data_IF_606031044312
#
_entry.id   IF_606031044312
#
_cell.length_a   1.000
_cell.length_b   1.000
_cell.length_c   1.000
_cell.angle_alpha   90.00
_cell.angle_beta   90.00
_cell.angle_gamma   90.00
#
_symmetry.space_group_name_H-M   'P 1'
#
loop_
_entity.id
_entity.type
_entity.pdbx_description
1 polymer ?
#
# COMPACT_ATOMS: atom_id res chain seq x y z
N UNK A 1 -35.76 23.79 17.68
CA UNK A 1 -34.18 23.89 16.40
C UNK A 1 -34.43 22.01 16.55
N UNK A 2 -34.19 21.62 15.76
CA UNK A 2 -34.25 20.37 15.30
C UNK A 2 -33.35 19.46 15.55
N UNK A 3 -32.81 18.69 16.58
CA UNK A 3 -31.72 17.45 16.70
C UNK A 3 -32.04 16.95 15.80
N UNK A 4 -30.86 16.50 14.73
CA UNK A 4 -31.05 15.45 14.07
C UNK A 4 -30.58 14.38 14.37
N UNK A 5 -31.23 12.59 14.38
CA UNK A 5 -31.16 11.53 15.14
C UNK A 5 -30.50 11.24 14.13
N UNK A 6 -28.85 10.59 14.69
CA UNK A 6 -28.27 9.49 13.59
C UNK A 6 -27.75 8.54 13.87
N UNK A 7 -27.65 7.21 12.65
CA UNK A 7 -26.84 6.26 13.51
C UNK A 7 -25.60 6.03 13.16
N UNK A 8 -24.47 5.66 14.14
CA UNK A 8 -23.37 6.27 14.06
C UNK A 8 -22.76 4.85 13.19
N UNK A 9 -21.77 5.02 12.35
CA UNK A 9 -20.93 3.69 12.15
C UNK A 9 -20.35 2.89 13.03
N UNK A 10 -20.61 1.33 12.34
CA UNK A 10 -19.72 0.01 13.64
C UNK A 10 -18.86 -0.55 13.11
N UNK A 11 -17.52 -0.66 13.34
CA UNK A 11 -17.21 -1.92 12.79
C UNK A 11 -16.69 -3.06 13.90
N UNK A 12 -16.58 -3.84 13.31
CA UNK A 12 -16.29 -5.46 13.74
C UNK A 12 -15.66 -6.19 13.49
N UNK A 13 -14.89 -6.98 14.41
CA UNK A 13 -13.90 -8.12 14.04
C UNK A 13 -13.73 -9.15 15.49
N UNK A 14 -13.55 -10.24 15.28
CA UNK A 14 -13.79 -11.41 16.06
C UNK A 14 -12.11 -12.06 16.47
N UNK A 15 -12.51 -12.95 17.23
CA UNK A 15 -11.29 -14.07 17.84
C UNK A 15 -12.30 -15.08 18.39
N UNK A 16 -11.73 -16.50 17.98
CA UNK A 16 -12.15 -17.62 18.78
C UNK A 16 -11.53 -18.50 19.50
N UNK A 17 -11.92 -19.10 20.19
CA UNK A 17 -10.71 -20.01 21.09
C UNK A 17 -11.95 -20.71 21.74
N UNK A 18 -11.62 -22.34 22.22
CA UNK A 18 -12.29 -23.66 22.70
C UNK A 18 -11.72 -23.80 24.18
N UNK A 19 -10.35 -22.66 24.40
CA UNK A 19 -10.06 -23.08 25.73
C UNK A 19 -9.37 -21.81 26.44
N UNK A 20 -9.36 -21.06 25.59
CA UNK A 20 -8.86 -19.54 26.03
C UNK A 20 -9.81 -18.45 26.31
N UNK A 21 -10.33 -18.48 27.33
CA UNK A 21 -11.41 -17.09 27.43
C UNK A 21 -10.81 -15.83 27.30
N UNK A 22 -9.61 -15.59 27.44
CA UNK A 22 -8.84 -14.09 27.05
C UNK A 22 -8.74 -14.20 25.85
N UNK A 23 -8.50 -15.15 24.78
CA UNK A 23 -9.09 -15.21 23.34
C UNK A 23 -9.93 -15.20 22.74
N UNK A 24 -11.07 -14.83 23.17
CA UNK A 24 -12.45 -15.63 22.84
C UNK A 24 -13.25 -14.41 22.97
N UNK A 25 -13.64 -13.03 21.99
CA UNK A 25 -14.19 -11.70 22.00
C UNK A 25 -14.30 -11.28 20.74
N UNK A 26 -15.11 -10.81 21.15
CA UNK A 26 -15.69 -9.42 19.95
C UNK A 26 -15.23 -8.02 19.64
N UNK A 27 -14.33 -7.29 18.68
CA UNK A 27 -13.94 -6.18 19.15
C UNK A 27 -14.82 -5.93 18.40
N UNK A 28 -15.83 -4.23 18.73
CA UNK A 28 -17.11 -3.02 18.37
C UNK A 28 -16.23 -1.75 18.49
N UNK A 29 -15.88 -1.02 17.35
CA UNK A 29 -15.35 0.20 17.48
C UNK A 29 -17.09 1.25 16.95
N UNK A 30 -17.59 1.90 17.49
CA UNK A 30 -18.88 2.56 17.17
C UNK A 30 -18.20 4.27 16.87
N UNK A 31 -18.55 4.80 15.91
CA UNK A 31 -17.82 6.18 15.19
C UNK A 31 -18.91 7.06 16.04
N UNK A 32 -18.29 7.95 17.11
CA UNK A 32 -18.95 9.07 17.41
C UNK A 32 -18.45 10.38 17.54
N UNK A 33 -17.94 11.14 16.64
CA UNK A 33 -17.08 11.99 17.28
C UNK A 33 -17.61 13.37 18.01
N UNK A 34 -16.61 13.72 18.85
CA UNK A 34 -17.26 14.94 19.76
C UNK A 34 -17.97 14.69 20.46
N UNK A 35 -18.91 13.26 21.04
CA UNK A 35 -19.52 12.53 21.92
C UNK A 35 -18.77 13.04 23.37
N UNK A 36 -19.16 14.04 24.63
CA UNK A 36 -18.60 13.74 25.46
C UNK A 36 -19.52 12.55 27.10
N UNK A 37 -18.18 12.15 27.75
CA UNK A 37 -18.42 10.86 28.35
C UNK A 37 -19.67 11.53 29.02
N UNK A 38 -20.24 13.02 29.36
CA UNK A 38 -21.51 13.13 30.36
C UNK A 38 -22.86 13.03 29.59
N UNK A 39 -22.39 12.57 28.29
CA UNK A 39 -24.12 12.56 27.42
C UNK A 39 -24.20 11.00 26.91
N UNK A 40 -23.40 10.12 27.06
CA UNK A 40 -22.73 8.84 26.41
C UNK A 40 -24.24 8.23 27.86
N UNK A 41 -24.92 7.59 26.99
CA UNK A 41 -25.70 6.20 27.82
C UNK A 41 -24.92 5.18 26.91
N UNK A 42 -24.24 4.21 27.76
CA UNK A 42 -23.94 2.73 27.15
C UNK A 42 -24.53 1.24 28.03
N UNK A 43 -25.38 0.97 27.51
CA UNK A 43 -25.97 -0.65 28.30
C UNK A 43 -25.79 -1.75 27.59
N UNK A 44 -25.25 -2.45 28.35
CA UNK A 44 -24.77 -4.09 27.71
C UNK A 44 -25.80 -4.97 28.48
N UNK A 45 -26.01 -5.59 27.38
CA UNK A 45 -27.29 -6.65 28.08
C UNK A 45 -26.17 -8.31 27.39
N UNK A 46 -26.51 -9.17 27.56
CA UNK A 46 -26.10 -10.92 27.61
C UNK A 46 -26.10 -11.15 25.71
N UNK A 47 -27.26 -10.25 25.37
CA UNK A 47 -27.57 -10.57 24.45
C UNK A 47 -27.47 -9.20 23.03
N UNK A 48 -27.16 -8.01 23.60
CA UNK A 48 -27.35 -7.07 22.23
C UNK A 48 -26.53 -5.70 23.10
N UNK A 49 -26.39 -4.58 22.56
CA UNK A 49 -25.98 -3.09 22.96
C UNK A 49 -26.70 -2.07 22.92
N UNK A 50 -27.22 -1.28 23.80
CA UNK A 50 -28.26 0.14 23.45
C UNK A 50 -26.89 1.17 24.01
N UNK A 51 -27.22 1.61 23.14
CA UNK A 51 -26.28 3.31 22.82
C UNK A 51 -26.97 4.71 22.76
N UNK A 52 -26.65 5.49 23.17
CA UNK A 52 -27.09 6.98 22.79
C UNK A 52 -25.96 8.18 23.13
N UNK A 53 -26.06 8.98 22.26
CA UNK A 53 -24.95 9.98 22.62
C UNK A 53 -25.11 11.10 22.30
N UNK A 54 -25.23 12.23 22.66
CA UNK A 54 -25.29 13.81 21.89
C UNK A 54 -23.86 14.73 21.17
N UNK A 55 -23.39 14.45 20.56
CA UNK A 55 -22.07 15.27 19.63
C UNK A 55 -22.35 16.74 20.45
N UNK A 56 -21.35 17.67 21.02
CA UNK A 56 -21.60 19.03 21.40
C UNK A 56 -21.35 19.63 20.26
N UNK A 57 -20.28 19.40 19.26
CA UNK A 57 -20.36 20.86 18.23
C UNK A 57 -20.84 20.06 17.04
N UNK A 58 -21.34 18.52 16.33
CA UNK A 58 -22.22 18.47 15.15
C UNK A 58 -24.02 18.60 16.07
N UNK A 59 -24.36 19.27 17.36
CA UNK A 59 -25.68 19.10 17.33
C UNK A 59 -26.37 18.07 16.97
N UNK A 60 -25.98 16.77 17.38
CA UNK A 60 -26.43 15.43 16.25
C UNK A 60 -26.38 14.13 17.55
N UNK A 61 -27.40 13.55 17.39
CA UNK A 61 -28.32 12.54 18.79
C UNK A 61 -28.00 11.43 17.69
N UNK A 62 -26.34 10.72 18.36
CA UNK A 62 -26.34 9.21 17.97
C UNK A 62 -27.54 7.98 18.64
N UNK A 63 -27.83 7.40 18.72
CA UNK A 63 -28.10 6.20 18.69
C UNK A 63 -28.01 5.13 17.88
N UNK A 64 -28.20 3.98 18.70
CA UNK A 64 -27.82 2.38 17.97
C UNK A 64 -28.02 1.24 19.02
N UNK A 65 -28.79 0.36 18.46
CA UNK A 65 -29.25 -0.94 19.17
C UNK A 65 -28.99 -1.86 18.61
N UNK A 66 -28.22 -2.89 18.84
CA UNK A 66 -27.45 -4.81 18.04
C UNK A 66 -28.43 -5.63 18.99
N UNK A 67 -28.51 -6.39 18.23
CA UNK A 67 -28.96 -7.55 19.37
C UNK A 67 -28.06 -8.72 18.34
N UNK A 68 -27.18 -9.14 19.43
CA UNK A 68 -26.00 -9.85 19.12
C UNK A 68 -26.64 -11.56 18.43
N UNK A 69 -25.58 -11.91 17.45
CA UNK A 69 -25.96 -13.44 17.09
C UNK A 69 -26.03 -14.50 18.76
N UNK A 70 -24.68 -14.67 19.12
CA UNK A 70 -25.36 -15.14 20.07
C UNK A 70 -24.39 -14.50 21.65
N UNK A 71 -24.80 -15.18 22.84
CA UNK A 71 -24.07 -14.23 24.41
C UNK A 71 -22.61 -13.66 24.46
N UNK A 72 -23.08 -12.78 25.06
CA UNK A 72 -21.97 -12.18 25.40
C UNK A 72 -22.22 -12.15 27.22
N UNK A 73 -20.58 -12.05 27.49
CA UNK A 73 -20.19 -11.59 28.99
C UNK A 73 -20.02 -10.09 29.33
N UNK A 74 -21.27 -9.47 29.46
CA UNK A 74 -20.96 -8.16 30.14
C UNK A 74 -19.98 -7.87 30.98
N UNK A 75 -19.78 -8.76 32.29
CA UNK A 75 -19.24 -8.32 33.44
C UNK A 75 -17.55 -8.20 33.21
N UNK A 76 -17.04 -9.12 32.46
CA UNK A 76 -16.21 -9.51 31.42
C UNK A 76 -15.78 -8.82 30.76
N UNK A 77 -16.57 -8.02 29.84
CA UNK A 77 -16.20 -7.33 28.79
C UNK A 77 -15.76 -6.04 28.91
N UNK A 78 -14.76 -5.11 28.45
CA UNK A 78 -14.14 -3.98 28.60
C UNK A 78 -14.63 -2.86 27.97
N UNK A 79 -14.80 -1.43 27.98
CA UNK A 79 -15.12 -0.36 26.91
C UNK A 79 -14.53 0.81 27.22
N UNK A 80 -13.86 1.46 26.16
CA UNK A 80 -13.42 2.59 25.97
C UNK A 80 -13.92 3.56 25.45
N UNK A 81 -13.45 5.10 25.81
CA UNK A 81 -14.27 6.21 25.00
C UNK A 81 -13.22 6.95 24.83
N UNK A 82 -13.20 7.39 23.78
CA UNK A 82 -12.06 8.26 22.77
C UNK A 82 -13.13 9.32 22.30
N UNK A 83 -11.82 10.11 22.10
CA UNK A 83 -13.03 11.80 21.39
C UNK A 83 -13.90 11.25 20.15
N UNK A 84 -12.60 10.47 18.93
CA UNK A 84 -13.51 9.82 18.27
C UNK A 84 -14.91 8.85 18.12
N UNK A 85 -14.35 8.11 19.35
CA UNK A 85 -14.91 6.47 19.20
C UNK A 85 -15.08 5.81 20.59
N UNK A 86 -16.12 5.37 20.60
CA UNK A 86 -16.40 3.91 21.63
C UNK A 86 -16.02 2.53 21.14
N UNK A 87 -15.05 2.36 21.74
CA UNK A 87 -14.35 1.08 21.23
C UNK A 87 -14.72 0.19 22.61
N UNK A 88 -14.86 -1.48 22.21
CA UNK A 88 -15.66 -2.26 23.52
C UNK A 88 -14.55 -3.74 22.60
N UNK A 89 -14.38 -4.30 23.73
CA UNK A 89 -13.74 -5.32 24.06
C UNK A 89 -15.14 -6.64 24.18
N UNK A 90 -15.70 -7.05 23.41
CA UNK A 90 -17.01 -7.97 24.45
C UNK A 90 -16.38 -9.56 24.14
N UNK A 91 -17.00 -9.59 25.72
CA UNK A 91 -16.64 -11.09 25.99
C UNK A 91 -17.47 -12.51 25.17
N UNK A 92 -17.13 -13.09 24.23
CA UNK A 92 -18.04 -14.31 24.20
C UNK A 92 -18.43 -15.75 25.19
N UNK A 93 -19.79 -15.91 25.42
CA UNK A 93 -20.09 -16.51 26.79
C UNK A 93 -19.73 -18.04 26.78
N UNK A 94 -19.74 -18.42 25.03
CA UNK A 94 -19.72 -19.34 24.50
C UNK A 94 -18.62 -19.40 23.92
N UNK A 95 -16.85 -20.76 24.74
CA UNK A 95 -16.03 -21.18 23.96
C UNK A 95 -16.56 -21.81 22.54
N UNK A 96 -16.00 -21.55 21.58
CA UNK A 96 -15.66 -22.31 20.26
C UNK A 96 -14.64 -22.16 19.27
N UNK A 97 -13.97 -23.33 18.75
CA UNK A 97 -13.22 -22.54 17.61
C UNK A 97 -14.15 -21.59 16.69
N UNK A 98 -15.26 -21.84 16.28
CA UNK A 98 -16.05 -21.67 14.84
C UNK A 98 -16.16 -19.74 15.53
N UNK A 99 -16.11 -19.28 13.98
CA UNK A 99 -16.49 -17.54 14.77
C UNK A 99 -18.18 -17.69 14.22
N UNK A 100 -18.55 -16.43 14.89
CA UNK A 100 -19.57 -15.92 14.65
C UNK A 100 -20.12 -15.28 13.20
N UNK A 101 -21.12 -15.99 12.29
CA UNK A 101 -20.99 -15.96 10.61
C UNK A 101 -21.38 -14.48 10.08
N UNK A 102 -21.94 -14.20 11.43
CA UNK A 102 -22.41 -12.28 11.55
C UNK A 102 -22.48 -11.98 13.42
N UNK A 103 -22.13 -10.50 13.04
CA UNK A 103 -22.37 -10.08 14.60
C UNK A 103 -23.84 -9.66 15.48
N UNK A 104 -24.58 -9.65 13.82
CA UNK A 104 -26.21 -9.68 14.45
C UNK A 104 -26.91 -11.06 14.74
N UNK A 105 -28.12 -10.84 15.37
CA UNK A 105 -28.92 -12.05 15.30
C UNK A 105 -29.45 -12.12 13.58
N UNK A 106 -29.71 -10.81 13.23
CA UNK A 106 -30.94 -10.96 11.97
C UNK A 106 -29.84 -11.03 10.98
N UNK A 107 -30.40 -11.70 10.03
CA UNK A 107 -29.71 -12.01 8.80
C UNK A 107 -29.68 -10.87 7.73
N UNK A 108 -30.57 -9.58 7.87
CA UNK A 108 -30.43 -8.63 7.32
C UNK A 108 -29.20 -7.65 7.29
N UNK A 109 -28.70 -7.50 5.67
CA UNK A 109 -27.88 -6.28 5.79
C UNK A 109 -27.90 -5.25 6.41
N UNK A 110 -27.18 -4.15 7.37
CA UNK A 110 -27.42 -3.21 7.64
C UNK A 110 -26.02 -2.31 7.17
N UNK A 111 -26.17 -0.73 6.76
CA UNK A 111 -25.28 -0.53 6.19
C UNK A 111 -24.86 0.46 6.66
N UNK A 112 -24.83 0.34 8.13
CA UNK A 112 -23.88 1.42 9.11
C UNK A 112 -23.12 0.18 9.94
N UNK A 113 -22.90 -1.47 9.41
CA UNK A 113 -22.23 -2.22 9.91
C UNK A 113 -21.21 -2.29 9.14
N UNK A 114 -20.05 -2.73 9.31
CA UNK A 114 -18.78 -3.08 8.25
C UNK A 114 -17.77 -4.01 9.32
N UNK A 115 -16.89 -4.69 8.49
CA UNK A 115 -15.65 -5.93 9.24
C UNK A 115 -14.79 -4.51 9.33
N UNK A 116 -13.83 -4.95 10.61
CA UNK A 116 -12.97 -4.42 10.83
C UNK A 116 -11.37 -5.36 10.60
N UNK A 117 -11.29 -5.11 9.25
CA UNK A 117 -10.17 -6.01 8.54
C UNK A 117 -8.75 -5.30 9.54
N UNK A 118 -8.31 -4.36 9.98
CA UNK A 118 -7.27 -3.76 10.65
C UNK A 118 -7.34 -4.63 11.75
N UNK A 119 -8.63 -5.30 12.40
CA UNK A 119 -8.33 -5.77 13.62
C UNK A 119 -9.03 -7.37 12.90
N UNK A 120 -9.16 -7.84 11.99
CA UNK A 120 -9.15 -9.27 11.49
C UNK A 120 -8.33 -9.94 11.47
N UNK A 121 -8.48 -11.16 12.00
CA UNK A 121 -7.67 -12.61 11.60
C UNK A 121 -8.48 -13.71 11.59
N UNK A 122 -8.26 -14.44 10.67
CA UNK A 122 -8.60 -15.61 9.98
C UNK A 122 -8.72 -17.24 10.65
N UNK A 123 -9.41 -17.98 10.66
CA UNK A 123 -10.11 -18.76 11.91
C UNK A 123 -8.74 -19.61 11.82
N UNK A 124 -7.63 -19.63 10.76
CA UNK A 124 -6.75 -21.03 10.98
C UNK A 124 -5.11 -20.02 11.25
N UNK A 125 -5.41 -18.64 11.32
CA UNK A 125 -4.18 -17.92 11.70
C UNK A 125 -4.36 -17.28 13.11
N UNK A 126 -5.27 -16.87 13.76
CA UNK A 126 -5.51 -16.96 15.02
C UNK A 126 -4.63 -17.25 16.51
N UNK A 127 -3.48 -18.62 15.97
CA UNK A 127 -2.75 -18.95 17.11
C UNK A 127 -1.14 -18.71 16.57
N UNK A 128 -1.32 -17.94 15.35
CA UNK A 128 0.31 -17.68 14.85
C UNK A 128 0.00 -15.91 14.93
N UNK A 129 -0.82 -15.42 15.55
CA UNK A 129 -0.97 -14.07 15.47
C UNK A 129 -0.24 -13.61 16.96
N UNK A 130 0.40 -12.57 16.44
CA UNK A 130 1.62 -11.97 18.15
C UNK A 130 0.24 -12.05 18.73
N UNK A 131 0.84 -11.91 20.42
CA UNK A 131 -0.45 -11.41 21.60
C UNK A 131 -0.11 -10.25 21.61
N UNK A 132 -0.23 -9.11 20.59
CA UNK A 132 -0.57 -7.71 21.01
C UNK A 132 -1.11 -7.69 22.31
N UNK A 133 -1.07 -7.62 23.74
CA UNK A 133 -1.52 -7.54 25.05
C UNK A 133 -2.47 -6.12 24.98
N UNK A 134 -3.08 -5.71 24.07
CA UNK A 134 -4.25 -4.61 24.08
C UNK A 134 -4.39 -4.35 25.13
N UNK A 135 -4.90 -5.36 26.37
CA UNK A 135 -5.56 -5.18 27.55
C UNK A 135 -4.32 -4.05 28.44
N UNK A 136 -3.20 -3.97 27.96
CA UNK A 136 -2.24 -3.36 28.75
C UNK A 136 -1.91 -1.61 27.67
N UNK A 137 -2.98 -1.32 26.59
CA UNK A 137 -3.35 -0.04 25.75
C UNK A 137 -4.35 0.32 27.00
N UNK A 138 -5.04 -0.35 27.60
CA UNK A 138 -5.60 0.46 28.89
C UNK A 138 -5.09 0.51 30.27
N UNK A 139 -3.93 0.48 30.18
CA UNK A 139 -3.13 0.11 31.66
C UNK A 139 -2.16 1.30 32.11
N UNK A 140 -2.06 2.52 31.45
CA UNK A 140 -1.29 3.28 31.65
C UNK A 140 -1.63 4.05 32.35
N UNK A 141 -2.54 4.17 32.93
CA UNK A 141 -3.37 5.32 33.73
C UNK A 141 -2.89 5.02 35.68
N UNK A 142 -1.65 5.26 35.92
CA UNK A 142 -1.50 5.53 36.81
C UNK A 142 -2.13 6.85 37.70
N UNK A 143 -3.00 6.50 38.85
CA UNK A 143 -2.96 7.66 39.86
C UNK A 143 -3.05 8.62 40.23
N UNK A 144 -4.09 8.96 41.25
CA UNK A 144 -4.77 10.28 41.75
C UNK A 144 -3.17 10.84 42.38
N UNK A 145 -3.51 12.16 42.85
CA UNK A 145 -2.62 13.27 43.37
C UNK A 145 -0.97 13.79 42.85
N UNK A 146 -1.35 15.16 43.57
CA UNK A 146 0.28 15.53 43.50
C UNK A 146 0.30 16.61 41.96
N UNK A 147 0.34 17.82 42.41
CA UNK A 147 -0.06 19.39 41.27
C UNK A 147 1.33 19.78 40.73
N UNK A 148 1.62 20.22 39.81
CA UNK A 148 2.89 21.20 39.72
C UNK A 148 2.33 22.53 38.84
N UNK A 149 2.48 23.54 39.00
CA UNK A 149 2.62 24.83 39.05
C UNK A 149 2.02 25.73 37.68
N UNK A 150 0.93 26.51 37.74
CA UNK A 150 0.61 26.72 36.38
C UNK A 150 1.28 27.90 34.99
N UNK A 151 1.00 27.34 34.32
CA UNK A 151 1.04 28.61 33.16
C UNK A 151 -0.63 28.81 32.59
N UNK A 152 -0.49 29.83 32.90
CA UNK A 152 -2.08 30.18 32.10
C UNK A 152 -1.89 31.21 30.52
N UNK A 153 -2.55 30.18 29.75
CA UNK A 153 -2.24 30.71 28.21
C UNK A 153 -3.45 31.44 27.69
N UNK A 154 -4.19 32.58 28.90
CA UNK A 154 -5.27 33.27 28.46
C UNK A 154 -4.30 34.54 27.69
N UNK A 155 -2.91 34.87 27.68
CA UNK A 155 -2.30 36.12 26.93
C UNK A 155 -1.79 36.39 25.64
N UNK A 156 -2.21 35.12 25.02
CA UNK A 156 -1.74 35.93 23.47
C UNK A 156 -2.99 35.24 22.74
N UNK A 157 -3.84 36.21 22.70
CA UNK A 157 -4.97 36.43 21.52
C UNK A 157 -4.73 37.84 20.66
N UNK A 158 -4.91 37.79 19.54
CA UNK A 158 -5.17 39.14 18.55
C UNK A 158 -4.74 38.75 17.07
N UNK A 159 -5.88 38.67 16.51
CA UNK A 159 -6.33 39.26 15.22
C UNK A 159 -6.25 39.23 13.91
N UNK A 160 -7.09 38.80 12.99
CA UNK A 160 -7.64 39.32 11.85
C UNK A 160 -8.96 38.25 11.27
N UNK A 161 -9.89 39.02 11.11
CA UNK A 161 -11.05 38.16 10.50
C UNK A 161 -10.81 39.00 9.20
N UNK A 162 -11.96 37.81 8.35
CA UNK A 162 -12.78 38.94 7.09
C UNK A 162 -12.47 38.05 5.98
N UNK A 163 -13.35 37.09 5.16
CA UNK A 163 -13.26 36.58 4.08
C UNK A 163 -12.40 36.05 2.97
N UNK A 164 -13.28 34.12 3.26
CA UNK A 164 -13.30 33.58 1.82
C UNK A 164 -14.02 32.91 1.34
N UNK A 165 -15.33 32.72 2.04
CA UNK A 165 -16.50 31.60 2.24
C UNK A 165 -16.45 30.88 0.63
N UNK A 166 -15.56 29.89 -0.14
CA UNK A 166 -16.42 29.51 -1.48
C UNK A 166 -14.11 28.89 -1.49
N UNK A 167 -14.11 27.94 -1.16
CA UNK A 167 -12.84 26.97 -1.58
C UNK A 167 -12.40 25.75 -0.92
N UNK A 168 -13.35 25.21 0.73
CA UNK A 168 -13.00 24.30 1.66
C UNK A 168 -13.23 23.22 1.12
N UNK A 169 -13.83 22.47 0.14
CA UNK A 169 -14.40 21.14 0.34
C UNK A 169 -13.50 20.45 -1.33
N UNK A 170 -12.49 20.68 -1.88
CA UNK A 170 -11.30 20.50 -2.40
C UNK A 170 -10.17 20.32 -1.76
N UNK A 171 -10.16 20.71 -1.01
CA UNK A 171 -8.45 20.83 -0.21
C UNK A 171 -8.62 19.59 0.78
N UNK A 172 -9.63 19.49 1.42
CA UNK A 172 -9.87 18.20 2.75
C UNK A 172 -9.48 17.35 2.35
N UNK A 173 -10.14 16.24 1.32
CA UNK A 173 -10.27 15.32 0.41
C UNK A 173 -8.70 14.73 -0.14
N UNK A 174 -7.82 15.55 -0.43
CA UNK A 174 -6.60 15.59 -0.32
C UNK A 174 -6.10 15.66 0.92
N UNK A 175 -6.21 16.09 2.24
CA UNK A 175 -5.61 15.79 3.27
C UNK A 175 -5.82 14.38 3.71
N UNK A 176 -6.90 14.23 3.93
CA UNK A 176 -7.30 13.07 4.46
C UNK A 176 -6.68 11.33 3.90
N UNK A 177 -6.76 11.76 2.35
CA UNK A 177 -6.16 10.92 1.61
C UNK A 177 -4.17 10.84 1.57
N UNK A 178 -3.99 11.65 1.97
CA UNK A 178 -2.46 12.04 2.05
C UNK A 178 -2.15 11.71 3.34
N UNK A 179 -3.01 11.46 4.30
CA UNK A 179 -2.94 11.09 5.59
C UNK A 179 -2.71 9.81 5.89
N UNK A 180 -3.61 8.88 4.80
CA UNK A 180 -4.14 7.61 5.00
C UNK A 180 -2.96 7.09 3.98
N UNK A 181 -2.31 7.98 3.22
CA UNK A 181 -1.36 7.48 2.12
C UNK A 181 -0.21 7.26 3.00
N UNK A 182 0.01 8.38 3.84
CA UNK A 182 1.27 8.47 4.63
C UNK A 182 1.06 6.97 6.23
N UNK A 183 0.26 6.91 6.43
CA UNK A 183 0.18 6.12 7.59
C UNK A 183 -0.06 4.69 6.75
N UNK A 184 -0.61 4.60 5.83
CA UNK A 184 -0.35 3.29 4.42
C UNK A 184 1.50 2.92 4.39
N UNK A 185 1.67 4.47 4.07
CA UNK A 185 3.51 4.16 3.91
C UNK A 185 4.18 3.44 5.30
N UNK A 186 4.07 4.15 6.07
CA UNK A 186 4.72 4.08 7.54
C UNK A 186 4.39 2.50 8.01
N UNK A 187 3.06 1.74 8.14
CA UNK A 187 3.07 0.61 8.01
C UNK A 187 3.80 -0.42 7.26
N UNK A 188 3.44 -0.25 5.53
CA UNK A 188 3.67 -0.95 4.85
C UNK A 188 5.56 -1.32 4.91
N UNK A 189 6.22 -0.18 5.22
CA UNK A 189 7.58 0.41 5.62
C UNK A 189 7.58 -0.27 7.28
N UNK A 190 6.83 -0.70 8.04
CA UNK A 190 7.39 -1.48 8.79
C UNK A 190 6.69 -3.05 8.43
N UNK A 191 6.18 -3.03 7.74
CA UNK A 191 6.02 -4.83 7.42
C UNK A 191 7.82 -5.26 6.33
N UNK A 192 7.90 -4.57 5.78
CA UNK A 192 9.00 -4.66 4.64
C UNK A 192 10.31 -5.09 5.69
N UNK A 193 10.24 -4.08 6.67
CA UNK A 193 11.39 -3.81 7.35
C UNK A 193 11.35 -5.32 8.83
N UNK A 194 9.99 -6.32 8.72
CA UNK A 194 9.63 -7.51 9.21
C UNK A 194 10.29 -8.83 8.21
N UNK A 195 9.79 -8.40 6.80
CA UNK A 195 10.58 -9.21 5.77
C UNK A 195 11.73 -9.18 5.66
N UNK A 196 12.44 -8.00 5.78
CA UNK A 196 14.11 -8.09 5.10
C UNK A 196 14.52 -9.08 6.57
N UNK A 197 14.20 -8.51 7.52
CA UNK A 197 14.67 -9.03 8.91
C UNK A 197 15.26 -10.91 8.91
N UNK A 198 13.50 -11.49 8.63
CA UNK A 198 13.54 -12.66 8.33
C UNK A 198 14.24 -13.62 7.57
N UNK A 199 14.88 -13.04 6.42
CA UNK A 199 15.48 -13.51 5.52
C UNK A 199 16.93 -13.68 5.71
N UNK A 200 17.48 -11.95 6.25
CA UNK A 200 18.88 -12.39 6.85
C UNK A 200 18.95 -13.24 8.04
N UNK A 201 18.29 -13.69 8.85
CA UNK A 201 18.19 -14.37 10.01
C UNK A 201 18.18 -15.61 9.77
N UNK A 202 17.66 -16.16 8.62
CA UNK A 202 17.58 -17.35 7.99
C UNK A 202 18.86 -17.56 7.05
N UNK A 203 19.56 -16.67 6.42
CA UNK A 203 20.33 -16.57 5.33
C UNK A 203 21.79 -16.83 6.41
N UNK A 204 21.53 -16.47 7.47
CA UNK A 204 22.67 -16.47 8.74
C UNK A 204 22.60 -17.70 9.46
N UNK A 205 21.66 -18.34 9.94
CA UNK A 205 21.82 -19.93 10.10
C UNK A 205 21.80 -20.58 9.12
N UNK A 206 22.02 -20.40 7.59
CA UNK A 206 21.83 -21.12 6.92
C UNK A 206 23.50 -21.18 6.75
N UNK A 207 24.35 -20.09 7.09
CA UNK A 207 25.89 -19.99 6.62
C UNK A 207 26.67 -20.61 7.49
N UNK A 208 27.16 -21.51 7.01
CA UNK A 208 28.54 -21.89 7.08
C UNK A 208 29.93 -21.91 7.44
N UNK A 209 29.79 -20.40 7.05
CA UNK A 209 31.32 -19.76 6.55
C UNK A 209 32.03 -19.50 8.46
N UNK A 210 32.82 -19.17 8.55
CA UNK A 210 34.21 -19.20 9.69
C UNK A 210 33.55 -17.49 10.44
N UNK A 211 32.76 -16.82 9.45
CA UNK A 211 32.77 -15.44 9.78
C UNK A 211 30.89 -15.08 10.14
N UNK A 212 30.67 -14.78 11.59
CA UNK A 212 29.35 -14.50 11.88
C UNK A 212 29.27 -12.85 11.18
N UNK A 213 27.77 -12.91 10.50
CA UNK A 213 27.69 -11.51 10.44
C UNK A 213 26.54 -10.66 11.56
N UNK A 214 26.87 -9.93 11.78
CA UNK A 214 26.06 -8.88 12.48
C UNK A 214 25.86 -7.69 11.79
N UNK A 215 24.03 -7.58 11.81
CA UNK A 215 23.18 -6.46 11.75
C UNK A 215 22.66 -5.68 11.97
N UNK A 216 22.58 -4.39 12.16
CA UNK A 216 21.85 -3.56 12.50
C UNK A 216 21.07 -2.73 11.64
N UNK A 217 19.61 -2.95 11.76
CA UNK A 217 18.63 -2.39 10.59
C UNK A 217 18.60 -1.31 11.22
N UNK A 218 18.36 0.11 10.01
CA UNK A 218 18.30 1.41 9.99
C UNK A 218 16.63 1.35 9.13
N UNK A 219 16.38 2.29 9.68
CA UNK A 219 14.46 2.29 8.59
C UNK A 219 15.25 3.86 8.06
N UNK A 220 16.07 5.03 8.19
CA UNK A 220 16.40 5.67 7.75
C UNK A 220 16.93 5.21 6.25
N UNK A 221 17.12 6.21 4.92
CA UNK A 221 17.22 6.06 4.13
C UNK A 221 18.58 6.34 3.90
N UNK A 222 20.09 5.94 3.39
CA UNK A 222 20.77 6.11 2.94
C UNK A 222 21.27 7.27 2.80
N UNK A 223 21.40 9.02 2.47
CA UNK A 223 22.10 10.08 1.95
C UNK A 223 22.39 10.61 2.71
N UNK A 224 23.40 11.93 2.31
CA UNK A 224 24.62 12.71 2.68
C UNK A 224 24.28 13.19 4.34
N UNK A 225 22.67 13.02 4.79
CA UNK A 225 22.08 13.65 6.03
C UNK A 225 22.11 12.51 7.33
N UNK A 226 22.21 10.99 6.65
CA UNK A 226 22.21 9.53 7.43
C UNK A 226 23.13 8.80 7.14
N UNK A 227 24.36 9.26 6.55
CA UNK A 227 25.14 8.36 6.40
C UNK A 227 26.54 7.83 7.62
N UNK A 228 26.44 9.07 8.38
CA UNK A 228 26.76 9.12 9.87
C UNK A 228 26.38 7.71 10.35
N UNK A 229 25.49 7.16 10.42
CA UNK A 229 24.62 5.70 10.79
C UNK A 229 25.22 4.48 10.57
N UNK A 230 26.01 4.61 9.49
CA UNK A 230 26.94 3.80 9.60
C UNK A 230 28.11 3.57 10.16
N UNK A 231 28.75 4.41 11.01
CA UNK A 231 29.61 4.16 11.79
C UNK A 231 29.75 3.29 12.67
N UNK A 232 31.04 2.46 12.96
CA UNK A 232 31.63 1.35 13.02
C UNK A 232 31.01 0.19 12.60
N UNK A 233 30.16 0.17 11.26
CA UNK A 233 29.78 -0.72 10.74
C UNK A 233 31.57 -1.15 9.41
N UNK A 234 31.32 -2.27 9.21
CA UNK A 234 32.04 -2.77 7.72
C UNK A 234 31.74 -2.79 6.47
N UNK A 235 30.45 -2.43 6.33
CA UNK A 235 29.67 -2.98 5.25
C UNK A 235 28.19 -2.46 5.17
N UNK A 236 27.75 -1.81 4.15
CA UNK A 236 25.84 -1.01 4.02
C UNK A 236 25.71 -1.90 3.28
N UNK A 237 24.36 -2.29 3.69
CA UNK A 237 23.29 -2.98 2.88
C UNK A 237 22.01 -2.08 2.37
N UNK A 238 22.18 -1.75 1.23
CA UNK A 238 21.36 -0.80 0.29
C UNK A 238 19.92 -1.44 -0.75
N UNK A 239 19.21 -0.40 -0.65
CA UNK A 239 18.42 -0.86 -2.08
C UNK A 239 18.46 0.22 -3.36
N UNK A 240 17.42 0.45 -4.04
CA UNK A 240 16.94 1.34 -5.18
C UNK A 240 16.70 2.59 -4.66
N UNK A 241 16.67 2.92 -3.78
CA UNK A 241 16.05 4.03 -3.34
C UNK A 241 16.82 4.82 -2.04
N UNK A 242 18.03 4.35 -1.86
CA UNK A 242 18.58 5.14 -1.02
C UNK A 242 19.78 5.57 -2.31
N UNK A 243 20.72 7.01 -1.72
CA UNK A 243 21.41 7.82 -2.37
C UNK A 243 23.14 7.36 -2.01
N UNK A 244 23.48 6.81 -3.11
CA UNK A 244 24.85 6.11 -2.87
C UNK A 244 25.91 7.19 -4.05
N UNK A 245 25.39 8.25 -3.98
CA UNK A 245 26.21 9.32 -4.40
C UNK A 245 27.75 9.54 -4.87
N UNK A 246 28.56 9.77 -5.46
CA UNK A 246 29.65 10.30 -4.63
C UNK A 246 30.32 11.04 -3.47
N UNK A 247 29.57 12.30 -3.25
CA UNK A 247 29.75 12.62 -1.87
C UNK A 247 29.46 11.66 -0.61
N UNK A 248 28.63 10.96 -0.76
CA UNK A 248 27.65 9.87 0.06
C UNK A 248 29.14 8.58 0.16
N UNK A 249 29.63 8.27 -0.94
CA UNK A 249 29.84 7.13 -1.16
C UNK A 249 32.05 7.43 -0.70
N UNK A 250 32.51 9.01 -0.14
CA UNK A 250 33.67 9.52 -0.05
C UNK A 250 32.97 9.41 1.49
N UNK A 251 31.82 9.88 2.07
CA UNK A 251 31.90 9.71 3.89
C UNK A 251 31.51 8.48 4.31
N UNK A 252 31.28 7.39 2.87
CA UNK A 252 31.23 5.66 4.21
C UNK A 252 32.49 5.66 3.14
N UNK A 253 33.77 6.12 3.17
CA UNK A 253 35.08 5.59 2.81
C UNK A 253 36.02 6.44 4.20
N UNK A 254 35.54 7.63 4.64
CA UNK A 254 35.51 8.09 5.76
C UNK A 254 35.39 7.60 6.70
N UNK A 255 34.20 6.64 7.51
CA UNK A 255 33.57 5.89 8.25
C UNK A 255 34.39 4.30 8.30
N UNK A 256 35.13 4.13 6.84
CA UNK A 256 36.38 2.83 7.04
C UNK A 256 35.13 1.80 6.40
N UNK A 257 33.97 2.55 5.91
CA UNK A 257 32.81 0.98 5.41
C UNK A 257 34.24 0.27 4.02
N UNK A 258 33.96 -0.78 3.91
CA UNK A 258 34.52 -1.53 2.80
C UNK A 258 33.85 -2.17 1.66
N UNK A 259 32.50 -2.66 1.61
CA UNK A 259 31.65 -3.05 1.41
C UNK A 259 30.45 -2.35 0.80
N UNK A 260 29.65 -1.88 -0.05
CA UNK A 260 28.28 -1.90 -0.73
C UNK A 260 27.54 -2.38 -0.93
N UNK A 261 27.12 -3.19 -0.70
CA UNK A 261 25.65 -4.62 -1.15
C UNK A 261 24.79 -4.23 -1.61
N UNK A 262 24.25 -3.65 -2.92
CA UNK A 262 23.15 -3.92 -3.14
C UNK A 262 22.25 -4.86 -2.94
N UNK A 263 20.66 -4.99 -2.48
CA UNK A 263 20.36 -6.30 -2.16
C UNK A 263 19.01 -6.54 -3.56
N UNK A 264 19.81 -5.45 -4.37
CA UNK A 264 18.69 -5.48 -5.98
C UNK A 264 19.77 -5.84 -6.95
N UNK A 265 19.02 -6.32 -8.11
CA UNK A 265 19.81 -5.93 -9.31
C UNK A 265 20.35 -4.61 -10.17
N UNK A 266 19.39 -3.38 -9.77
CA UNK A 266 19.86 -2.44 -9.69
C UNK A 266 21.10 -1.95 -9.63
N UNK A 267 21.81 -0.80 -9.62
CA UNK A 267 22.81 -0.21 -9.08
C UNK A 267 22.89 1.46 -9.42
N UNK A 268 21.83 2.41 -10.50
CA UNK A 268 22.04 3.18 -10.98
C UNK A 268 22.44 4.47 -9.65
N UNK A 269 21.81 3.98 -8.59
CA UNK A 269 21.97 5.09 -7.48
C UNK A 269 23.07 5.00 -7.07
N UNK A 270 24.11 4.16 -7.20
CA UNK A 270 25.60 4.04 -6.36
C UNK A 270 26.90 4.82 -8.20
N UNK A 271 27.74 5.66 -7.62
CA UNK A 271 28.45 5.87 -7.82
C UNK A 271 29.72 4.86 -8.22
N UNK A 272 29.86 3.64 -9.03
CA UNK A 272 30.79 2.65 -9.10
C UNK A 272 31.71 3.25 -9.01
N UNK A 273 32.53 4.04 -10.16
CA UNK A 273 33.26 4.36 -10.38
C UNK A 273 34.18 4.93 -8.75
N UNK A 274 33.65 5.96 -8.53
CA UNK A 274 34.10 7.07 -7.20
C UNK A 274 34.43 5.29 -6.09
N UNK A 275 33.08 4.99 -6.03
CA UNK A 275 33.77 3.58 -4.74
C UNK A 275 34.80 2.84 -5.39
N UNK A 276 35.33 2.65 -6.60
CA UNK A 276 36.30 1.79 -6.95
C UNK A 276 37.48 2.57 -6.54
N UNK A 277 38.04 3.72 -6.69
CA UNK A 277 38.53 4.55 -6.56
C UNK A 277 39.24 4.91 -5.22
N UNK A 278 37.94 5.17 -4.40
CA UNK A 278 38.57 4.96 -2.98
C UNK A 278 38.56 3.53 -2.24
N UNK A 279 38.76 1.90 -2.71
CA UNK A 279 38.84 0.85 -2.74
C UNK A 279 37.20 0.41 -1.78
N UNK A 280 36.46 0.73 -2.08
CA UNK A 280 34.81 0.23 -1.59
C UNK A 280 34.61 -0.52 -2.69
N UNK A 281 34.21 -1.77 -2.45
CA UNK A 281 33.50 -3.02 -3.08
C UNK A 281 32.01 -3.00 -3.05
N UNK A 282 31.60 -2.74 -4.61
CA UNK A 282 30.35 -2.87 -4.74
C UNK A 282 29.71 -4.39 -5.42
N UNK A 283 28.80 -4.55 -4.58
CA UNK A 283 27.99 -5.90 -4.99
C UNK A 283 26.50 -6.00 -5.42
N UNK A 284 26.08 -6.43 -5.88
CA UNK A 284 24.29 -6.40 -5.87
C UNK A 284 23.84 -8.17 -6.02
N UNK A 285 22.76 -8.17 -6.64
CA UNK A 285 22.12 -9.12 -6.81
C UNK A 285 21.95 -9.53 -8.06
N UNK A 286 22.92 -10.32 -9.02
CA UNK A 286 22.71 -10.28 -10.94
C UNK A 286 21.31 -10.10 -11.19
N UNK A 287 20.16 -11.43 -10.70
CA UNK A 287 19.14 -11.35 -11.29
C UNK A 287 17.99 -11.92 -10.15
N UNK A 288 16.78 -11.05 -9.94
CA UNK A 288 15.78 -12.08 -9.11
C UNK A 288 15.40 -12.61 -10.54
N UNK A 289 14.61 -13.36 -9.63
CA UNK A 289 12.99 -14.46 -10.93
C UNK A 289 13.10 -13.53 -12.34
N UNK A 290 13.71 -13.62 -13.34
CA UNK A 290 13.25 -12.97 -14.13
C UNK A 290 11.62 -13.30 -14.81
N UNK A 291 11.09 -14.82 -14.40
CA UNK A 291 9.39 -15.03 -14.27
C UNK A 291 8.71 -14.09 -13.27
N UNK A 292 9.36 -14.17 -12.33
CA UNK A 292 8.55 -13.52 -11.37
C UNK A 292 8.01 -11.84 -11.92
N UNK A 293 9.00 -11.50 -12.08
CA UNK A 293 9.04 -9.92 -12.85
C UNK A 293 7.91 -9.99 -14.41
N UNK A 294 8.39 -10.80 -14.63
CA UNK A 294 7.43 -11.09 -16.33
C UNK A 294 5.93 -11.21 -15.86
N UNK A 295 5.97 -12.07 -15.04
CA UNK A 295 4.34 -12.52 -14.11
C UNK A 295 3.43 -11.50 -14.18
N UNK A 296 4.25 -10.60 -12.91
CA UNK A 296 3.81 -9.74 -12.53
C UNK A 296 3.23 -8.64 -13.64
N UNK A 297 3.83 -8.39 -14.57
CA UNK A 297 4.01 -7.95 -15.68
C UNK A 297 2.52 -7.81 -16.30
N UNK A 298 2.51 -9.03 -16.41
CA UNK A 298 0.92 -9.61 -17.10
C UNK A 298 0.16 -9.47 -15.97
N UNK A 299 0.02 -9.97 -14.74
CA UNK A 299 -1.05 -9.61 -13.55
C UNK A 299 -1.42 -7.64 -13.69
N UNK A 300 0.02 -6.97 -14.35
CA UNK A 300 -0.68 -5.88 -14.23
C UNK A 300 -1.42 -5.42 -15.45
N UNK A 301 -1.27 -5.71 -16.99
CA UNK A 301 -2.17 -5.77 -17.78
C UNK A 301 -3.50 -6.23 -17.54
N UNK A 302 -3.38 -7.76 -17.12
CA UNK A 302 -5.11 -7.76 -16.96
C UNK A 302 -5.98 -7.24 -16.34
N UNK A 303 -4.93 -6.42 -15.44
CA UNK A 303 -6.00 -5.44 -13.90
C UNK A 303 -5.88 -4.14 -14.86
N UNK A 304 -5.08 -3.78 -15.69
CA UNK A 304 -5.39 -2.53 -16.25
C UNK A 304 -6.85 -2.76 -17.88
N UNK A 305 -6.68 -4.16 -17.97
CA UNK A 305 -7.35 -4.37 -19.34
C UNK A 305 -8.62 -4.85 -19.07
N UNK A 306 -9.29 -5.23 -17.53
CA UNK A 306 -10.11 -5.82 -17.03
C UNK A 306 -10.91 -5.28 -16.18
N UNK A 307 -9.78 -4.15 -15.50
CA UNK A 307 -10.08 -3.25 -14.38
C UNK A 307 -10.56 -3.89 -13.10
N UNK A 308 -9.74 -5.02 -12.96
CA UNK A 308 -9.87 -5.58 -11.86
C UNK A 308 -9.83 -5.18 -10.45
N UNK A 309 -9.01 -4.01 -10.21
CA UNK A 309 -8.56 -3.21 -9.33
C UNK A 309 -9.97 -2.64 -8.65
N UNK A 310 -10.60 -1.68 -9.85
CA UNK A 310 -12.02 -1.29 -9.70
C UNK A 310 -13.35 -2.38 -9.59
N UNK A 311 -13.41 -3.63 -10.26
CA UNK A 311 -13.92 -4.85 -9.57
C UNK A 311 -13.71 -5.03 -8.10
N UNK A 312 -12.70 -5.31 -7.61
CA UNK A 312 -12.56 -5.42 -6.03
C UNK A 312 -13.28 -4.87 -5.02
N UNK A 313 -12.79 -3.52 -5.84
CA UNK A 313 -13.23 -2.49 -4.32
C UNK A 313 -14.89 -2.39 -4.29
N UNK A 314 -15.36 -2.85 -5.63
CA UNK A 314 -16.95 -2.40 -5.15
C UNK A 314 -17.75 -4.04 -4.88
N UNK A 315 -16.96 -5.25 -5.62
CA UNK A 315 -17.44 -6.05 -4.59
C UNK A 315 -17.53 -6.72 -3.07
N UNK A 316 -16.02 -5.82 -2.71
CA UNK A 316 -16.03 -5.45 -1.48
C UNK A 316 -16.52 -4.54 -0.63
N UNK A 317 -17.51 -3.67 -1.49
CA UNK A 317 -18.67 -2.99 -0.77
C UNK A 317 -20.31 -3.38 -0.99
N UNK A 318 -20.17 -4.38 -1.53
CA UNK A 318 -20.96 -5.10 -1.54
C UNK A 318 -21.95 -4.55 -3.02
N UNK A 319 -21.15 -3.98 -4.04
CA UNK A 319 -21.53 -3.37 -5.13
C UNK A 319 -20.86 -4.37 -6.32
N UNK A 320 -22.14 -4.64 -7.30
CA UNK A 320 -22.05 -5.76 -8.20
C UNK A 320 -22.06 -5.46 -9.32
N UNK A 321 -22.58 -3.63 -9.78
CA UNK A 321 -22.14 -3.01 -10.72
C UNK A 321 -21.66 -3.35 -11.91
N UNK A 322 -21.70 -3.87 -13.69
CA UNK A 322 -20.36 -3.71 -14.10
C UNK A 322 -20.07 -2.31 -14.99
N UNK A 323 -20.93 -1.66 -15.17
CA UNK A 323 -20.85 -0.33 -15.40
C UNK A 323 -19.28 0.52 -15.43
N UNK A 324 -19.10 0.55 -16.51
CA UNK A 324 -17.20 1.17 -16.56
C UNK A 324 -16.54 0.12 -16.41
N UNK A 325 -16.87 -1.54 -16.37
CA UNK A 325 -15.96 -2.26 -16.15
C UNK A 325 -15.82 -3.15 -17.58
N UNK A 326 -16.11 -2.94 -18.72
CA UNK A 326 -15.97 -3.87 -20.11
C UNK A 326 -14.70 -2.98 -20.30
N UNK A 327 -13.70 -4.23 -20.52
CA UNK A 327 -12.46 -4.34 -20.91
C UNK A 327 -12.63 -4.62 -22.55
N UNK A 328 -11.16 -5.61 -22.66
CA UNK A 328 -11.14 -5.96 -24.10
C UNK A 328 -10.33 -7.50 -23.67
N UNK A 329 -10.36 -8.46 -24.74
CA UNK A 329 -9.65 -9.41 -24.79
C UNK A 329 -8.35 -9.26 -25.22
N UNK A 330 -6.88 -9.88 -24.76
CA UNK A 330 -5.54 -10.03 -24.92
C UNK A 330 -5.32 -10.55 -26.10
N UNK A 331 -6.44 -11.67 -26.41
CA UNK A 331 -6.40 -12.68 -27.64
C UNK A 331 -6.80 -11.75 -29.26
N UNK A 332 -5.51 -12.28 -30.08
CA UNK A 332 -5.47 -11.83 -31.36
C UNK A 332 -4.66 -10.22 -31.22
N UNK A 333 -4.75 -9.70 -30.04
CA UNK A 333 -4.46 -8.22 -29.72
C UNK A 333 -2.69 -8.03 -30.14
N UNK A 334 -2.26 -6.90 -30.63
CA UNK A 334 -0.60 -6.82 -30.94
C UNK A 334 -0.51 -6.03 -29.51
N UNK A 335 1.11 -6.95 -28.72
CA UNK A 335 1.52 -6.35 -27.65
C UNK A 335 3.15 -6.44 -27.92
N UNK A 336 2.98 -4.95 -27.89
CA UNK A 336 4.47 -4.50 -28.33
C UNK A 336 5.62 -4.73 -27.10
N UNK A 337 6.64 -5.23 -27.49
CA UNK A 337 7.78 -4.78 -26.18
C UNK A 337 9.00 -4.03 -27.04
N UNK A 338 9.18 -3.04 -25.66
CA UNK A 338 10.23 -1.90 -25.83
C UNK A 338 11.11 -2.95 -24.67
N UNK A 339 12.56 -3.58 -25.75
CA UNK A 339 13.50 -4.12 -24.53
C UNK A 339 12.79 -5.93 -24.94
N UNK A 340 13.90 -6.71 -25.33
CA UNK A 340 13.66 -8.33 -25.89
C UNK A 340 14.29 -8.94 -24.90
N UNK A 341 15.27 -8.49 -23.94
CA UNK A 341 15.61 -8.67 -22.71
C UNK A 341 15.45 -10.34 -22.01
N UNK A 342 16.20 -10.51 -20.45
CA UNK A 342 15.42 -12.32 -20.53
C UNK A 342 13.82 -11.94 -19.76
N UNK A 343 13.65 -10.69 -19.50
CA UNK A 343 11.84 -10.55 -19.20
C UNK A 343 10.81 -10.15 -19.69
N UNK A 344 11.88 -9.90 -20.95
CA UNK A 344 10.86 -9.00 -22.51
C UNK A 344 10.91 -10.61 -22.86
N UNK A 345 11.62 -11.16 -23.28
CA UNK A 345 10.93 -12.60 -23.79
C UNK A 345 10.39 -13.46 -22.83
N UNK A 346 10.05 -13.50 -21.99
CA UNK A 346 9.65 -14.02 -21.04
C UNK A 346 7.96 -13.82 -21.00
N UNK A 347 7.88 -12.47 -20.75
CA UNK A 347 6.38 -11.74 -20.90
C UNK A 347 5.92 -11.99 -22.46
N UNK A 348 6.70 -11.89 -23.17
CA UNK A 348 6.13 -12.31 -25.01
C UNK A 348 6.26 -13.87 -24.95
N UNK A 349 6.90 -14.58 -24.66
CA UNK A 349 6.53 -16.32 -24.65
C UNK A 349 4.88 -16.46 -24.08
N UNK A 350 5.06 -16.00 -22.93
CA UNK A 350 3.65 -15.98 -21.84
C UNK A 350 2.25 -15.79 -22.68
N UNK A 351 2.12 -14.46 -23.51
CA UNK A 351 1.41 -13.33 -24.61
C UNK A 351 1.14 -14.08 -25.43
N UNK A 352 2.51 -14.48 -26.31
CA UNK A 352 2.37 -15.25 -27.66
C UNK A 352 1.64 -16.48 -27.20
N UNK A 353 2.60 -17.11 -26.61
CA UNK A 353 2.10 -19.02 -26.81
C UNK A 353 1.05 -19.34 -25.62
N UNK A 354 0.63 -18.20 -24.44
CA UNK A 354 -0.18 -18.65 -23.62
C UNK A 354 -1.64 -18.18 -23.99
N UNK A 355 -1.28 -16.78 -24.42
CA UNK A 355 -2.87 -15.50 -24.27
C UNK A 355 -3.24 -15.32 -25.74
N UNK A 356 -2.53 -16.26 -26.76
CA UNK A 356 -2.59 -16.07 -28.22
C UNK A 356 -2.58 -14.67 -28.70
N UNK A 357 -1.79 -13.42 -28.45
CA UNK A 357 -1.15 -12.07 -28.82
C UNK A 357 -0.50 -11.74 -29.87
N UNK A 358 -0.38 -11.32 -30.81
CA UNK A 358 0.61 -10.91 -31.76
C UNK A 358 1.77 -10.06 -30.79
N UNK A 359 2.78 -10.48 -30.64
CA UNK A 359 3.83 -10.09 -29.87
C UNK A 359 5.08 -9.18 -30.85
N UNK A 360 5.10 -8.30 -30.94
CA UNK A 360 6.15 -7.50 -31.39
C UNK A 360 6.87 -6.96 -30.49
N UNK A 361 8.64 -6.69 -31.29
CA UNK A 361 9.54 -5.91 -30.42
C UNK A 361 10.35 -5.31 -30.89
N UNK A 362 10.87 -4.25 -29.87
CA UNK A 362 11.92 -3.52 -30.41
C UNK A 362 12.82 -3.40 -29.59
N UNK A 363 14.47 -3.94 -30.15
CA UNK A 363 15.79 -3.60 -29.49
C UNK A 363 17.00 -3.24 -30.22
N UNK A 364 17.52 -1.94 -29.93
CA UNK A 364 18.28 -2.21 -30.66
C UNK A 364 19.64 -3.09 -30.88
N UNK A 365 19.76 -4.19 -30.13
CA UNK A 365 20.51 -5.40 -30.17
C UNK A 365 19.58 -6.16 -30.32
N UNK A 366 18.99 -6.62 -31.71
CA UNK A 366 18.16 -8.05 -31.82
C UNK A 366 18.77 -9.05 -31.41
N UNK A 367 18.04 -9.98 -30.98
CA UNK A 367 18.44 -11.97 -30.96
C UNK A 367 17.35 -12.32 -31.71
N UNK A 368 17.35 -12.52 -33.21
CA UNK A 368 15.79 -13.24 -33.99
C UNK A 368 15.64 -14.68 -33.42
N UNK A 369 16.79 -15.11 -33.54
CA UNK A 369 16.77 -16.74 -33.00
C UNK A 369 15.91 -16.38 -31.17
N UNK A 370 16.11 -15.73 -30.55
CA UNK A 370 15.53 -16.35 -29.28
C UNK A 370 14.41 -15.56 -29.33
N UNK A 371 13.81 -14.93 -30.08
CA UNK A 371 12.69 -14.05 -30.25
C UNK A 371 11.64 -14.98 -30.98
N UNK A 372 12.01 -16.09 -31.95
CA UNK A 372 11.65 -17.01 -32.50
C UNK A 372 10.71 -18.32 -31.60
N UNK A 373 12.06 -18.50 -30.51
CA UNK A 373 12.00 -19.65 -29.78
C UNK A 373 10.85 -19.28 -28.64
N UNK A 374 10.44 -17.77 -28.70
CA UNK A 374 9.47 -17.26 -27.45
C UNK A 374 8.05 -16.83 -28.49
N UNK A 375 8.02 -16.92 -29.53
CA UNK A 375 6.80 -16.65 -30.68
C UNK A 375 7.03 -15.08 -30.64
N UNK A 376 7.91 -14.24 -30.85
CA UNK A 376 7.95 -12.27 -30.74
C UNK A 376 8.65 -12.57 -32.03
N UNK A 377 8.19 -11.65 -32.60
CA UNK A 377 9.05 -10.66 -34.19
C UNK A 377 9.29 -9.83 -33.53
N UNK A 378 10.48 -9.15 -34.44
CA UNK A 378 10.80 -7.84 -34.56
C UNK A 378 10.50 -7.35 -35.24
N UNK A 379 10.39 -5.66 -35.27
CA UNK A 379 10.00 -4.35 -35.97
C UNK A 379 11.92 -3.78 -36.53
N UNK A 380 11.36 -2.72 -37.33
CA UNK A 380 12.98 -2.24 -37.88
C UNK A 380 12.92 -1.13 -36.45
N UNK A 381 11.60 -0.57 -36.51
CA UNK A 381 11.46 0.71 -35.58
C UNK A 381 11.35 0.65 -34.38
N UNK A 382 10.87 1.91 -33.31
CA UNK A 382 10.00 2.23 -32.47
C UNK A 382 8.54 2.38 -33.05
N UNK A 383 8.94 3.51 -33.95
CA UNK A 383 7.41 4.51 -34.31
C UNK A 383 6.42 3.09 -35.04
N UNK A 384 6.89 1.97 -35.71
CA UNK A 384 6.42 0.80 -36.02
C UNK A 384 6.25 0.03 -35.12
N UNK A 385 6.45 -0.19 -34.08
CA UNK A 385 6.28 -0.96 -32.56
C UNK A 385 4.65 0.06 -31.79
N UNK A 386 5.30 1.36 -31.91
CA UNK A 386 4.45 2.08 -31.50
C UNK A 386 2.42 2.10 -31.31
N UNK A 387 2.78 2.24 -33.24
CA UNK A 387 1.35 1.85 -34.63
C UNK A 387 0.96 0.96 -34.49
N UNK A 388 1.67 0.15 -33.96
CA UNK A 388 1.09 -1.27 -34.58
C UNK A 388 0.18 -1.96 -32.74
N UNK A 389 0.69 -1.51 -31.91
CA UNK A 389 0.42 -1.68 -30.62
C UNK A 389 -0.78 -1.40 -29.86
N UNK A 390 -1.21 -3.03 -29.41
CA UNK A 390 -3.00 -2.54 -28.24
C UNK A 390 -2.55 -2.55 -27.02
N UNK A 391 -0.83 -2.83 -26.68
CA UNK A 391 -0.65 -2.81 -25.29
C UNK A 391 0.96 -2.26 -25.82
N UNK A 392 1.47 -1.67 -24.70
CA UNK A 392 2.90 -1.69 -24.62
C UNK A 392 3.47 -1.77 -23.06
N UNK A 393 4.68 -2.63 -23.33
CA UNK A 393 5.35 -3.29 -21.72
C UNK A 393 6.96 -2.81 -22.15
N UNK A 394 7.58 -2.22 -21.48
CA UNK A 394 8.45 -1.66 -20.66
C UNK A 394 9.40 -2.44 -20.25
N UNK A 395 10.60 -3.10 -21.06
CA UNK A 395 11.63 -4.34 -20.44
C UNK A 395 12.92 -3.62 -20.45
N UNK A 396 13.35 -2.51 -21.35
CA UNK A 396 14.27 -2.21 -21.07
C UNK A 396 15.20 -1.35 -20.19
N UNK A 397 16.64 -1.32 -19.77
CA UNK A 397 17.29 -0.73 -18.85
C UNK A 397 16.91 0.95 -19.05
N UNK A 398 17.07 1.68 -17.88
CA UNK A 398 17.46 2.93 -17.91
C UNK A 398 18.61 3.73 -18.37
N UNK A 399 18.47 4.61 -19.21
CA UNK A 399 20.19 4.82 -20.12
C UNK A 399 19.96 5.98 -20.79
N UNK A 400 20.85 6.99 -20.90
CA UNK A 400 20.47 8.30 -22.04
C UNK A 400 19.82 8.53 -22.42
N UNK A 401 20.01 7.07 -23.70
CA UNK A 401 19.67 6.64 -24.89
C UNK A 401 18.03 6.11 -24.80
N UNK A 402 17.53 6.19 -23.40
CA UNK A 402 15.94 5.63 -22.97
C UNK A 402 15.29 5.90 -21.99
N UNK A 403 16.32 7.16 -21.27
CA UNK A 403 15.45 8.13 -20.70
C UNK A 403 14.22 9.07 -21.46
N UNK A 404 12.77 9.02 -20.96
CA UNK A 404 11.75 9.40 -21.49
C UNK A 404 11.66 9.10 -23.24
N UNK A 405 12.12 7.98 -23.33
CA UNK A 405 11.62 6.93 -24.65
C UNK A 405 10.01 7.14 -24.54
N UNK A 406 9.21 6.81 -23.77
CA UNK A 406 8.07 7.65 -24.29
C UNK A 406 7.86 9.08 -23.53
N UNK A 407 7.64 9.62 -24.53
CA UNK A 407 6.96 11.42 -24.14
C UNK A 407 6.00 11.79 -25.16
N UNK A 408 5.56 12.78 -25.50
CA UNK A 408 5.07 13.66 -26.37
C UNK A 408 4.91 13.42 -28.11
N UNK A 409 6.07 13.50 -28.65
CA UNK A 409 6.14 12.77 -29.40
C UNK A 409 5.77 11.69 -30.41
N UNK A 410 6.34 10.63 -28.67
CA UNK A 410 5.61 9.00 -29.41
C UNK A 410 4.85 8.12 -29.07
N UNK A 411 3.84 8.83 -28.31
CA UNK A 411 2.97 8.71 -27.37
C UNK A 411 1.68 9.42 -28.71
N UNK A 412 1.81 10.20 -29.16
CA UNK A 412 0.93 10.45 -30.73
C UNK A 412 1.27 9.24 -31.81
N UNK A 413 2.51 8.54 -31.68
CA UNK A 413 2.24 7.46 -32.36
C UNK A 413 1.30 6.44 -32.14
N UNK A 414 0.71 6.17 -30.99
CA UNK A 414 0.23 5.40 -30.79
C UNK A 414 -0.89 4.83 -31.19
N UNK A 415 -1.80 3.90 -30.55
CA UNK A 415 -3.21 3.89 -31.08
C UNK A 415 -4.11 4.40 -29.63
N UNK A 416 -5.10 5.21 -30.14
CA UNK A 416 -6.05 5.77 -29.25
C UNK A 416 -6.38 4.67 -28.51
N UNK A 417 -6.48 4.88 -27.08
CA UNK A 417 -7.01 3.55 -25.96
C UNK A 417 -5.44 3.05 -25.82
N UNK A 418 -4.84 3.28 -26.22
CA UNK A 418 -3.42 1.74 -25.88
C UNK A 418 -3.25 1.83 -24.14
N UNK A 419 -2.75 0.56 -24.18
CA UNK A 419 -2.83 -0.20 -22.49
C UNK A 419 -1.21 0.19 -22.23
N UNK A 420 -0.26 0.82 -21.62
CA UNK A 420 0.81 0.83 -20.71
C UNK A 420 1.40 0.20 -19.76
N UNK A 421 2.08 -0.66 -20.01
CA UNK A 421 2.54 -1.26 -18.59
C UNK A 421 4.22 -0.98 -18.38
N UNK A 422 4.54 -0.39 -17.28
CA UNK A 422 5.96 -0.35 -16.99
C UNK A 422 6.32 -0.94 -15.57
N UNK A 423 6.72 -2.03 -15.58
CA UNK A 423 7.72 -3.08 -14.57
C UNK A 423 9.05 -2.89 -14.57
N UNK A 424 9.49 -1.64 -15.31
CA UNK A 424 11.10 -1.08 -15.56
C UNK A 424 11.27 -0.18 -14.28
N UNK A 425 11.25 1.02 -15.09
CA UNK A 425 11.89 2.52 -14.36
C UNK A 425 10.71 3.31 -14.82
N UNK A 426 10.88 4.42 -13.54
CA UNK A 426 9.72 5.31 -13.52
C UNK A 426 10.39 6.06 -14.79
N UNK A 427 11.78 6.61 -15.34
CA UNK A 427 12.40 7.73 -15.76
C UNK A 427 12.14 7.36 -17.60
N UNK A 428 11.83 6.34 -17.91
CA UNK A 428 11.41 5.50 -19.02
C UNK A 428 10.11 6.50 -19.74
N UNK A 429 9.65 6.97 -18.58
CA UNK A 429 8.35 7.95 -19.17
C UNK A 429 8.23 9.53 -18.88
N UNK A 430 8.11 10.15 -19.72
CA UNK A 430 7.79 11.42 -19.29
C UNK A 430 6.50 11.63 -18.64
N UNK A 431 6.34 11.50 -17.43
CA UNK A 431 4.95 11.63 -16.80
C UNK A 431 4.16 12.67 -17.09
N UNK A 432 4.27 14.16 -17.17
CA UNK A 432 3.53 14.63 -18.10
C UNK A 432 3.42 14.84 -19.21
N UNK A 433 4.54 14.94 -19.80
CA UNK A 433 3.17 13.97 -21.03
C UNK A 433 2.43 12.80 -20.89
N UNK A 434 2.66 11.49 -20.39
CA UNK A 434 1.41 10.87 -19.97
C UNK A 434 -0.01 10.85 -19.76
N UNK A 435 0.24 12.18 -18.57
CA UNK A 435 -0.61 12.80 -18.05
C UNK A 435 -1.15 13.81 -19.16
N UNK A 436 -0.83 14.04 -19.84
CA UNK A 436 -1.54 15.11 -21.17
C UNK A 436 -2.24 14.21 -22.37
N UNK A 437 -1.42 13.03 -22.46
CA UNK A 437 -2.03 12.07 -23.50
C UNK A 437 -3.23 11.36 -23.02
N UNK A 438 -3.56 10.83 -21.07
CA UNK A 438 -4.51 10.17 -20.98
C UNK A 438 -5.50 11.23 -21.16
N UNK A 439 -5.18 12.73 -20.31
CA UNK A 439 -6.59 13.26 -20.39
C UNK A 439 -6.95 13.90 -21.61
N UNK A 440 -6.46 13.73 -22.67
CA UNK A 440 -6.65 13.87 -24.49
C UNK A 440 -7.57 12.80 -24.73
N UNK A 441 -7.42 11.87 -24.28
CA UNK A 441 -8.11 10.68 -24.48
C UNK A 441 -9.54 10.84 -23.43
N UNK A 442 -9.70 11.14 -22.59
CA UNK A 442 -11.03 11.28 -21.85
C UNK A 442 -12.21 12.52 -22.37
N UNK A 443 -11.66 13.62 -22.95
CA UNK A 443 -12.25 14.54 -23.85
C UNK A 443 -12.88 14.04 -25.43
N UNK A 444 -13.78 13.83 -25.56
CA UNK A 444 -14.42 13.31 -26.66
C UNK A 444 -14.33 14.67 -27.63
N UNK A 445 -13.96 14.02 -28.85
CA UNK A 445 -13.71 15.14 -29.75
C UNK A 445 -15.05 15.61 -30.46
N UNK A 446 -15.67 16.62 -29.61
CA UNK A 446 -17.09 17.45 -29.78
C UNK A 446 -16.68 18.92 -29.77
N UNK A 447 -15.42 19.06 -28.66
CA UNK A 447 -15.71 20.45 -28.39
C UNK A 447 -14.19 21.11 -28.95
N UNK A 448 -13.31 20.41 -29.55
CA UNK A 448 -12.18 21.54 -31.08
C UNK A 448 -12.80 21.69 -32.02
N UNK A 449 -13.85 22.60 -32.02
CA UNK A 449 -13.92 23.77 -33.49
C UNK A 449 -12.90 25.15 -32.96
N UNK A 450 -11.41 25.09 -33.35
CA UNK A 450 -11.48 26.33 -33.23
C UNK A 450 -11.19 27.03 -35.19
#
# INVERSE_FOLDING_TARGET
MSTSQATPEVLWAQRSSESDAEKNYVYLTISVPDVPPKSLQLKLSPTGLVFTGTSETKKTTYHLELEFYAEIDPENSKTHHTAANIQLILRKKELSQEYWPRLLKSAKKVHFLRTDFDKWVDEDEQNEAPEEDYLNQFGGGLGDDGGFGGIDFSKLGGGLGGDAQTKAEEVNHSNEASREEATNHVEAKKEQSKYDRKSFDEATAAHKGPRTLEYTFLESRLEASTVSLAAGHHAVCLFVNDDANGEVIEQLAKLGIKVVAMRCAGTNNVDIKKAEALGLKVTSVPSYSPHAVAEFTIGLMLTATRKIHKAYNRTREGDFTLTGLVGFNLFEKTVGLIGSGRIGLLTGRTLSRGMGCKVIAYDPYPNPKAAEEHGVAYVDTLEELLAQSDVISLHCPLMDSTYHILNDKTFALTKPGVVLVNSSRGGLIDTPALIRYALRSLIPDSDCAC
#
